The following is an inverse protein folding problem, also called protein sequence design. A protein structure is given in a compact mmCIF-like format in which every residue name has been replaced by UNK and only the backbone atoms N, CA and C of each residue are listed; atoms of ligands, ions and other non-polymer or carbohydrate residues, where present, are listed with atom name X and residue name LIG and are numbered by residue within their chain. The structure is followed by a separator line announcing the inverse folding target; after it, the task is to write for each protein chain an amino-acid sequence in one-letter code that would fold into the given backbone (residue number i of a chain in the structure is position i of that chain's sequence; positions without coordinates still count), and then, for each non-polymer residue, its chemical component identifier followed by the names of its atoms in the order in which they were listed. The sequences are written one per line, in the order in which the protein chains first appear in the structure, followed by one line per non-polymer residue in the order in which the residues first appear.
data_IF_356322001384
#
_entry.id   IF_356322001384
#
_cell.length_a   1.000
_cell.length_b   1.000
_cell.length_c   1.000
_cell.angle_alpha   90.00
_cell.angle_beta   90.00
_cell.angle_gamma   90.00
#
_symmetry.space_group_name_H-M   'P 1'
#
loop_
_entity.id
_entity.type
_entity.pdbx_description
1 polymer ?
#
# COMPACT_ATOMS: atom_id res chain seq x y z
N UNK A 1 -0.30 -6.61 8.73
CA UNK A 1 -0.74 -5.35 8.25
C UNK A 1 0.15 -4.66 7.65
N UNK A 2 1.59 -4.60 8.01
CA UNK A 2 2.62 -3.89 7.28
C UNK A 2 3.25 -4.72 6.46
N UNK A 3 3.73 -5.72 6.61
CA UNK A 3 4.49 -7.06 6.18
C UNK A 3 3.51 -7.50 4.41
N UNK A 4 1.94 -7.49 4.59
CA UNK A 4 1.80 -7.72 3.72
C UNK A 4 1.40 -6.39 2.56
N UNK A 5 1.45 -5.29 3.31
CA UNK A 5 1.58 -3.82 2.76
C UNK A 5 2.77 -3.51 1.76
N UNK A 6 3.69 -4.44 2.83
CA UNK A 6 5.57 -4.43 1.78
C UNK A 6 5.58 -5.01 0.74
N UNK A 7 5.35 -6.67 0.99
CA UNK A 7 5.07 -7.53 -0.37
C UNK A 7 4.09 -7.02 -1.32
N UNK A 8 3.08 -6.54 -1.05
CA UNK A 8 2.16 -5.86 -1.99
C UNK A 8 2.97 -4.61 -3.39
N UNK A 9 3.65 -3.78 -2.41
CA UNK A 9 4.43 -3.32 -2.61
C UNK A 9 5.67 -3.53 -3.24
N UNK A 10 6.17 -4.34 -2.93
CA UNK A 10 7.22 -5.34 -3.75
C UNK A 10 6.94 -6.19 -4.94
N UNK A 11 6.03 -6.35 -4.53
CA UNK A 11 5.40 -7.64 -6.29
C UNK A 11 4.59 -6.63 -6.75
N UNK A 12 4.48 -5.64 -7.00
CA UNK A 12 3.58 -4.72 -7.55
C UNK A 12 2.33 -4.73 -7.60
N UNK A 13 1.86 -5.20 -6.89
CA UNK A 13 0.64 -5.12 -7.08
C UNK A 13 -0.52 -4.67 -6.37
N UNK A 14 -1.00 -3.99 -6.96
CA UNK A 14 -2.25 -2.93 -6.11
C UNK A 14 -3.06 -3.15 -5.45
N UNK A 15 -3.56 -4.62 -5.02
CA UNK A 15 -4.05 -5.01 -4.12
C UNK A 15 -3.68 -6.38 -4.09
N UNK A 16 -3.61 -6.52 -2.90
CA UNK A 16 -3.09 -8.29 -2.21
C UNK A 16 -4.55 -8.63 -1.23
N UNK A 17 -5.11 -9.57 -1.01
CA UNK A 17 -5.63 -10.43 -0.01
C UNK A 17 -4.68 -11.43 0.25
N UNK A 18 -4.76 -11.36 1.99
CA UNK A 18 -4.13 -12.79 2.53
C UNK A 18 -4.93 -12.74 3.71
N UNK A 19 -5.89 -14.14 3.61
CA UNK A 19 -6.55 -14.37 5.36
C UNK A 19 -7.28 -13.86 5.51
N UNK A 20 -8.17 -13.01 4.80
CA UNK A 20 -9.08 -11.92 4.91
C UNK A 20 -8.61 -10.70 5.23
N UNK A 21 -7.16 -10.50 4.86
CA UNK A 21 -6.95 -9.24 5.16
C UNK A 21 -6.52 -8.22 3.78
N UNK A 22 -6.93 -7.80 3.70
CA UNK A 22 -6.54 -6.85 2.36
C UNK A 22 -6.43 -5.41 2.21
N UNK A 23 -5.14 -5.34 1.51
CA UNK A 23 -4.33 -4.16 1.17
C UNK A 23 -4.98 -3.37 -0.23
N UNK A 24 -5.06 -2.49 0.00
CA UNK A 24 -4.83 -1.72 -1.97
C UNK A 24 -3.80 -0.58 -1.25
N UNK A 25 -3.23 -0.64 -2.73
CA UNK A 25 -1.80 0.36 -2.65
C UNK A 25 -2.61 1.16 -4.20
N UNK A 26 -2.53 2.87 -3.80
CA UNK A 26 -2.44 3.80 -4.88
C UNK A 26 -1.34 4.15 -4.77
N UNK A 27 -0.81 3.88 -5.94
CA UNK A 27 0.22 4.48 -6.21
C UNK A 27 0.49 6.29 -6.94
N UNK A 28 1.18 7.06 -6.81
CA UNK A 28 1.05 8.23 -7.66
C UNK A 28 2.97 8.72 -7.88
N UNK A 29 2.91 9.90 -8.40
CA UNK A 29 4.42 10.62 -8.95
C UNK A 29 4.59 11.05 -7.70
N UNK A 30 3.92 11.63 -6.79
CA UNK A 30 4.34 11.93 -5.47
C UNK A 30 4.05 10.99 -4.28
N UNK A 31 4.44 9.45 -4.61
CA UNK A 31 4.57 8.17 -3.61
C UNK A 31 3.34 7.59 -3.47
N UNK A 32 3.30 6.67 -2.43
CA UNK A 32 2.16 5.50 -1.97
C UNK A 32 1.19 6.14 -1.42
N UNK A 33 0.13 5.92 -1.07
CA UNK A 33 -0.64 5.88 -0.37
C UNK A 33 -1.69 4.16 0.22
N UNK A 34 -1.73 3.65 1.22
CA UNK A 34 -1.92 2.33 1.51
C UNK A 34 -3.45 2.57 2.60
N UNK A 35 -4.41 1.40 1.90
CA UNK A 35 -5.86 1.58 2.67
C UNK A 35 -6.28 -0.10 2.91
N UNK A 36 -6.44 -0.07 3.99
CA UNK A 36 -7.30 -1.32 4.42
C UNK A 36 -8.62 -0.99 4.81
N UNK A 37 -9.49 -2.18 4.77
CA UNK A 37 -10.86 -1.93 4.59
C UNK A 37 -11.26 -0.49 4.73
N UNK A 38 -10.49 -0.20 3.41
CA UNK A 38 -11.70 1.43 2.61
C UNK A 38 -10.91 2.84 3.70
N UNK A 39 -10.20 2.50 4.90
CA UNK A 39 -9.21 3.50 5.29
C UNK A 39 -7.98 3.50 5.12
N UNK A 40 -7.60 4.83 5.00
CA UNK A 40 -6.06 5.33 4.94
C UNK A 40 -5.09 4.90 6.11
N UNK A 41 -4.30 3.79 6.14
CA UNK A 41 -3.28 3.42 7.52
C UNK A 41 -1.98 3.51 7.08
N UNK A 42 -1.46 4.10 5.67
CA UNK A 42 -0.19 4.69 5.48
C UNK A 42 0.21 5.55 4.29
N UNK A 43 1.08 6.61 4.85
CA UNK A 43 1.08 7.36 3.24
C UNK A 43 2.73 7.27 3.50
N UNK A 44 2.95 6.92 2.13
CA UNK A 44 4.87 7.29 1.52
C UNK A 44 5.35 8.37 0.72
N UNK A 45 5.76 9.47 1.21
CA UNK A 45 6.11 9.98 0.24
C UNK A 45 7.34 10.63 -0.81
N UNK A 46 7.08 10.85 -1.91
CA UNK A 46 8.38 10.64 -2.50
C UNK A 46 9.43 12.19 -1.90
N UNK A 47 10.53 11.85 -1.09
CA UNK A 47 11.02 13.11 -0.72
C UNK A 47 11.62 13.31 -1.83
N UNK A 48 11.23 14.47 -2.43
CA UNK A 48 12.18 15.58 -3.04
C UNK A 48 13.28 16.32 -2.68
N UNK A 49 14.61 16.08 -3.12
CA UNK A 49 15.73 16.78 -2.80
C UNK A 49 15.76 17.83 -2.54
#
# INVERSE_FOLDING_TARGET
MLNLAIMAVQTKQDKLNLNNNEVQIVRSENGLKIYHNQKEVMKVVKKIP
#
